data_IF_448303353381
#
_entry.id   IF_448303353381
#
_cell.length_a   1.000
_cell.length_b   1.000
_cell.length_c   1.000
_cell.angle_alpha   90.00
_cell.angle_beta   90.00
_cell.angle_gamma   90.00
#
_symmetry.space_group_name_H-M   'P 1'
#
loop_
_entity.id
_entity.type
_entity.pdbx_description
1 polymer ?
#
# COMPACT_ATOMS: atom_id res chain seq x y z
N UNK A 1 16.25 13.00 -2.26
CA UNK A 1 15.82 13.23 -4.08
C UNK A 1 14.71 12.81 -4.43
N UNK A 2 14.56 13.99 -5.56
CA UNK A 2 12.69 13.49 -6.13
C UNK A 2 12.52 12.48 -6.87
N UNK A 3 11.39 11.83 -6.77
CA UNK A 3 10.98 10.70 -7.80
C UNK A 3 11.36 10.83 -9.12
N UNK A 4 12.13 9.64 -9.95
CA UNK A 4 12.53 10.11 -10.70
C UNK A 4 11.97 8.80 -11.97
N UNK A 5 11.44 8.99 -12.92
CA UNK A 5 10.98 8.11 -13.97
C UNK A 5 11.68 8.60 -15.12
N UNK A 6 12.79 7.26 -15.78
CA UNK A 6 13.76 7.27 -17.24
C UNK A 6 12.97 6.25 -17.75
N UNK A 7 12.27 6.81 -19.12
CA UNK A 7 12.17 6.17 -19.93
C UNK A 7 13.25 5.30 -20.72
N UNK A 8 14.35 4.04 -21.21
CA UNK A 8 15.05 3.29 -21.33
C UNK A 8 15.22 2.75 -22.72
N UNK A 9 13.93 2.29 -22.92
CA UNK A 9 13.79 1.91 -24.79
C UNK A 9 12.42 1.07 -24.81
N UNK A 10 12.04 1.47 -25.96
CA UNK A 10 10.24 1.00 -26.53
C UNK A 10 10.53 0.14 -27.61
N UNK A 11 9.72 -0.44 -27.48
CA UNK A 11 9.10 -1.86 -28.50
C UNK A 11 8.01 -1.94 -28.76
N UNK A 12 7.37 -0.88 -29.77
CA UNK A 12 5.87 -0.75 -30.20
C UNK A 12 5.58 -0.36 -28.89
N UNK A 13 4.37 -0.79 -28.27
CA UNK A 13 3.14 -0.35 -26.73
C UNK A 13 4.26 -0.56 -25.58
N UNK A 14 5.23 -1.65 -25.31
CA UNK A 14 5.77 -1.85 -24.35
C UNK A 14 6.92 -0.46 -24.28
N UNK A 15 7.30 -0.39 -23.12
CA UNK A 15 8.13 0.51 -22.43
C UNK A 15 9.28 -0.25 -21.45
N UNK A 16 10.73 -0.15 -21.55
CA UNK A 16 11.53 -0.41 -20.63
C UNK A 16 11.67 1.11 -19.89
N UNK A 17 11.40 1.15 -18.20
CA UNK A 17 12.44 2.08 -17.85
C UNK A 17 12.67 2.10 -16.39
N UNK A 18 12.81 3.24 -15.76
CA UNK A 18 13.57 2.97 -14.23
C UNK A 18 12.82 3.97 -13.56
N UNK A 19 12.55 3.66 -12.43
CA UNK A 19 12.03 4.77 -11.07
C UNK A 19 12.77 4.48 -10.11
N UNK A 20 13.27 5.76 -9.59
CA UNK A 20 14.64 6.02 -9.35
C UNK A 20 13.18 6.96 -7.52
N UNK A 21 13.63 6.13 -6.51
CA UNK A 21 12.79 6.50 -5.43
C UNK A 21 13.95 7.06 -4.11
N UNK A 22 13.61 7.50 -2.97
CA UNK A 22 14.55 7.70 -2.26
C UNK A 22 14.94 6.31 -1.31
N UNK A 23 14.21 5.27 -1.26
CA UNK A 23 13.96 3.75 -0.91
C UNK A 23 14.99 2.90 -1.84
N UNK A 24 14.53 3.05 -3.44
CA UNK A 24 15.65 2.60 -3.81
C UNK A 24 15.03 2.63 -5.39
N UNK A 25 15.70 1.57 -6.33
CA UNK A 25 15.22 1.56 -7.81
C UNK A 25 14.55 0.80 -8.17
N UNK A 26 13.42 0.77 -9.26
CA UNK A 26 11.86 -0.08 -9.74
C UNK A 26 12.81 0.15 -11.46
N UNK A 27 12.93 -1.07 -11.83
CA UNK A 27 12.88 -1.52 -13.26
C UNK A 27 11.50 -1.86 -13.63
N UNK A 28 10.92 -1.02 -14.79
CA UNK A 28 9.37 -1.38 -15.11
C UNK A 28 9.41 -2.09 -16.74
N UNK A 29 8.71 -3.14 -16.65
CA UNK A 29 7.91 -3.52 -16.07
C UNK A 29 7.99 -3.75 -14.52
N UNK A 30 7.35 -3.74 -13.88
CA UNK A 30 7.17 -4.51 -12.14
C UNK A 30 6.00 -5.29 -11.89
N UNK A 31 6.30 -6.43 -11.73
CA UNK A 31 5.09 -7.01 -10.25
C UNK A 31 5.40 -6.52 -9.55
N UNK A 32 4.23 -6.27 -8.90
CA UNK A 32 4.00 -5.58 -7.32
C UNK A 32 3.41 -6.85 -6.36
N UNK A 33 4.30 -7.55 -5.57
CA UNK A 33 4.02 -8.57 -4.50
C UNK A 33 3.11 -7.70 -3.30
N UNK A 34 1.67 -8.26 -2.86
CA UNK A 34 0.84 -7.71 -2.47
C UNK A 34 1.07 -7.85 -0.75
N UNK A 35 1.47 -7.08 0.05
CA UNK A 35 1.40 -7.18 1.67
C UNK A 35 -0.40 -7.12 1.95
N UNK A 36 -0.93 -7.80 3.16
CA UNK A 36 -2.49 -7.14 3.68
C UNK A 36 -1.88 -7.65 4.98
N UNK A 37 -2.28 -6.18 5.38
CA UNK A 37 -2.10 -5.92 6.99
C UNK A 37 -0.25 -5.87 7.39
N UNK A 38 0.30 -5.82 6.60
CA UNK A 38 2.01 -5.85 6.83
C UNK A 38 2.47 -6.93 6.96
N UNK A 39 1.12 -8.15 5.85
CA UNK A 39 2.41 -9.27 5.89
C UNK A 39 2.01 -9.81 4.40
N UNK A 40 2.91 -10.40 3.96
CA UNK A 40 2.01 -11.20 2.56
C UNK A 40 1.49 -12.42 3.65
N UNK A 41 0.68 -12.55 3.11
CA UNK A 41 -0.36 -14.09 3.39
C UNK A 41 0.58 -15.33 2.80
N UNK A 42 0.80 -16.21 3.58
CA UNK A 42 1.62 -17.78 3.16
C UNK A 42 2.85 -17.57 3.79
N UNK A 43 2.95 -16.80 4.72
CA UNK A 43 4.75 -17.04 5.62
C UNK A 43 5.63 -16.80 4.78
N UNK A 44 5.27 -15.71 3.28
CA UNK A 44 6.51 -15.58 2.68
C UNK A 44 7.34 -14.38 4.08
N UNK A 45 8.26 -14.32 3.99
CA UNK A 45 9.16 -13.09 5.00
C UNK A 45 10.11 -12.42 4.05
N UNK A 46 10.15 -11.06 4.84
CA UNK A 46 10.87 -9.95 3.60
C UNK A 46 12.08 -10.77 3.00
N UNK A 47 12.77 -11.84 3.73
CA UNK A 47 14.33 -12.54 3.01
C UNK A 47 13.77 -13.13 1.57
N UNK A 48 12.51 -13.61 1.87
CA UNK A 48 12.07 -14.59 0.35
C UNK A 48 11.92 -13.77 -0.98
N UNK A 49 11.06 -12.18 -0.40
CA UNK A 49 11.08 -11.33 -1.29
C UNK A 49 12.08 -10.63 -1.76
N UNK A 50 12.94 -10.91 -1.16
CA UNK A 50 14.88 -10.30 -1.55
C UNK A 50 15.10 -11.35 -2.21
N UNK A 51 14.95 -12.47 -1.94
CA UNK A 51 15.50 -13.78 -2.44
C UNK A 51 14.89 -13.85 -3.99
N UNK A 52 13.62 -13.49 -4.27
CA UNK A 52 12.82 -13.46 -5.53
C UNK A 52 13.75 -12.21 -6.35
N UNK A 53 13.87 -11.22 -6.11
CA UNK A 53 13.97 -9.82 -6.34
C UNK A 53 12.97 -8.69 -6.35
N UNK A 54 11.93 -9.04 -5.23
CA UNK A 54 10.80 -8.19 -5.31
C UNK A 54 11.59 -6.53 -5.14
N UNK A 55 11.23 -5.75 -6.08
CA UNK A 55 11.75 -4.31 -5.64
C UNK A 55 10.68 -3.11 -5.28
N UNK A 56 9.44 -3.57 -4.65
CA UNK A 56 8.51 -2.97 -4.89
C UNK A 56 7.53 -4.08 -3.96
N UNK A 57 6.94 -3.41 -2.74
CA UNK A 57 5.63 -3.89 -1.91
C UNK A 57 4.73 -3.22 -2.37
N UNK A 58 3.37 -4.02 -2.52
CA UNK A 58 2.28 -3.41 -2.51
C UNK A 58 1.95 -3.39 -0.64
N UNK A 59 1.36 -2.24 -0.36
CA UNK A 59 0.66 -2.46 0.71
C UNK A 59 -0.41 -1.66 0.97
N UNK A 60 -1.50 -2.72 1.80
CA UNK A 60 -2.99 -2.32 1.86
C UNK A 60 -3.25 -1.09 3.01
N UNK A 61 -3.57 -0.09 2.66
CA UNK A 61 -4.14 0.78 4.26
C UNK A 61 -4.94 0.68 4.94
N UNK A 62 -5.90 0.34 3.94
CA UNK A 62 -7.06 -0.31 5.12
C UNK A 62 -6.59 -1.16 6.14
N UNK A 63 -6.35 -2.80 5.85
CA UNK A 63 -6.04 -3.31 6.72
C UNK A 63 -5.08 -2.93 7.90
N UNK A 64 -4.08 -2.01 7.56
CA UNK A 64 -3.34 -1.24 8.55
C UNK A 64 -4.15 -0.57 9.29
N UNK A 65 -4.70 0.44 9.11
CA UNK A 65 -5.50 1.10 9.45
C UNK A 65 -6.73 0.80 10.38
N UNK A 66 -7.28 -0.60 10.76
CA UNK A 66 -8.50 -1.17 10.85
C UNK A 66 -8.04 -1.75 12.15
N UNK A 67 -6.71 -2.39 11.38
CA UNK A 67 -5.64 -2.99 12.81
C UNK A 67 -4.28 -3.46 12.27
N UNK A 68 -3.36 -2.81 12.84
CA UNK A 68 -2.67 -2.86 13.96
C UNK A 68 -3.04 -0.96 14.73
N UNK A 69 -3.28 -0.26 13.24
CA UNK A 69 -3.64 1.38 13.50
C UNK A 69 -2.37 1.90 13.21
N UNK A 70 -2.34 2.84 12.27
CA UNK A 70 -1.94 3.85 11.62
C UNK A 70 -0.49 4.73 12.95
N UNK A 71 -1.33 5.16 13.81
CA UNK A 71 -0.62 5.28 15.10
C UNK A 71 0.43 4.64 15.45
N UNK A 72 0.08 3.38 15.56
CA UNK A 72 1.15 1.97 16.05
C UNK A 72 2.14 2.04 14.73
N UNK A 73 1.78 1.67 13.77
CA UNK A 73 2.99 1.99 12.78
C UNK A 73 3.98 2.96 12.88
N UNK A 74 3.48 4.46 12.79
CA UNK A 74 3.81 5.10 12.77
C UNK A 74 4.96 5.24 13.88
N UNK A 75 4.90 5.11 15.31
CA UNK A 75 5.40 4.86 16.26
C UNK A 75 6.37 3.44 16.43
N UNK A 76 6.21 2.66 15.54
CA UNK A 76 7.59 1.94 15.72
C UNK A 76 8.74 2.06 14.38
N UNK A 77 7.98 3.38 13.92
CA UNK A 77 9.26 3.78 13.04
C UNK A 77 8.76 3.38 11.47
N UNK A 78 7.37 3.69 10.92
CA UNK A 78 6.91 3.51 9.94
C UNK A 78 6.79 1.98 9.10
N UNK A 79 6.07 2.19 8.13
CA UNK A 79 5.39 1.01 7.42
C UNK A 79 6.63 -0.19 7.33
N UNK A 80 8.08 0.74 6.78
CA UNK A 80 8.98 -0.17 6.34
C UNK A 80 9.57 -0.84 7.21
N UNK A 81 10.08 -0.11 8.71
CA UNK A 81 10.17 -0.92 9.64
C UNK A 81 9.16 -1.86 10.58
N UNK A 82 8.18 -1.78 9.78
CA UNK A 82 7.11 -2.53 10.84
C UNK A 82 7.12 -3.64 9.81
N UNK A 83 7.56 -4.04 8.78
CA UNK A 83 7.78 -5.05 7.74
C UNK A 83 8.53 -5.43 7.92
N UNK A 84 9.79 -4.94 8.16
CA UNK A 84 11.14 -5.39 7.99
C UNK A 84 11.54 -5.80 6.66
N UNK A 85 11.17 -4.05 5.52
CA UNK A 85 11.42 -4.23 4.68
C UNK A 85 11.70 -2.82 4.19
N UNK A 86 13.61 -3.05 3.40
CA UNK A 86 14.30 -1.57 2.90
C UNK A 86 14.28 -1.42 1.92
N UNK A 87 13.08 -1.64 1.14
CA UNK A 87 12.93 -1.02 -0.32
C UNK A 87 11.38 -0.46 -0.80
N UNK A 88 11.32 0.00 -1.74
CA UNK A 88 9.92 0.95 -1.90
C UNK A 88 8.57 0.44 -1.75
N UNK A 89 7.93 1.02 -1.75
CA UNK A 89 6.57 0.48 -0.66
C UNK A 89 5.92 1.67 -1.59
N UNK A 90 4.67 0.90 -2.32
CA UNK A 90 3.49 1.51 -2.71
C UNK A 90 2.34 1.38 -1.98
N UNK A 91 1.74 2.86 -1.38
CA UNK A 91 0.53 2.20 -0.48
C UNK A 91 -0.57 2.43 -1.48
N UNK A 92 -2.04 1.91 -1.01
CA UNK A 92 -3.27 2.42 -2.01
C UNK A 92 -4.06 2.85 -0.94
N UNK A 93 -4.83 3.42 -1.54
CA UNK A 93 -5.40 4.74 -1.17
C UNK A 93 -6.48 3.77 -0.25
N UNK A 94 -6.84 2.65 0.03
CA UNK A 94 -7.85 1.48 0.55
C UNK A 94 -9.44 1.87 -0.03
N UNK A 95 -9.31 3.08 -0.77
CA UNK A 95 -10.96 2.88 -1.36
C UNK A 95 -11.72 1.88 -2.25
N UNK A 96 -10.94 0.71 -2.88
CA UNK A 96 -11.64 -0.54 -3.21
C UNK A 96 -11.40 -1.56 -2.66
N UNK A 97 -11.25 -1.42 -0.88
CA UNK A 97 -11.43 -2.51 0.07
C UNK A 97 -12.95 -1.77 0.36
N UNK A 98 -13.28 -0.59 0.97
CA UNK A 98 -13.95 0.39 1.08
C UNK A 98 -15.22 0.02 0.49
N UNK A 99 -15.36 -0.02 -0.95
CA UNK A 99 -16.33 -0.27 -2.15
C UNK A 99 -16.34 -2.18 -2.02
N UNK A 100 -15.61 -2.93 -1.93
CA UNK A 100 -15.51 -4.76 -2.31
C UNK A 100 -16.12 -4.82 -0.60
N UNK A 101 -16.11 -4.62 0.46
CA UNK A 101 -16.96 -4.46 1.37
C UNK A 101 -18.35 -4.28 1.58
N UNK A 102 -18.60 -3.64 0.42
CA UNK A 102 -19.96 -3.49 0.47
C UNK A 102 -21.31 -4.55 1.11
N UNK A 103 -21.09 -4.78 1.43
CA UNK A 103 -22.06 -5.67 2.48
C UNK A 103 -22.36 -5.39 3.71
N UNK A 104 -21.72 -4.08 4.02
CA UNK A 104 -21.46 -3.64 5.33
C UNK A 104 -21.92 -1.62 5.33
N UNK A 105 -22.70 -1.60 4.31
CA UNK A 105 -22.47 0.00 3.82
C UNK A 105 -23.26 0.49 4.62
N UNK A 106 -22.57 1.51 5.36
CA UNK A 106 -23.28 3.06 5.58
C UNK A 106 -23.55 3.79 4.02
N UNK A 107 -23.85 5.18 4.61
CA UNK A 107 -23.90 6.10 2.98
C UNK A 107 -22.76 6.40 2.29
N UNK A 108 -22.58 6.60 0.73
CA UNK A 108 -21.63 7.37 0.06
C UNK A 108 -22.40 8.61 0.15
N UNK A 109 -21.55 10.03 0.04
CA UNK A 109 -21.54 10.99 0.31
C UNK A 109 -20.33 11.99 -1.13
N UNK A 110 -20.19 12.98 -0.98
CA UNK A 110 -19.48 13.49 -2.12
C UNK A 110 -18.22 13.85 -0.83
N UNK A 111 -18.45 13.69 0.23
CA UNK A 111 -17.27 13.87 1.39
C UNK A 111 -16.83 13.32 1.36
N UNK A 112 -17.04 11.79 1.20
CA UNK A 112 -16.44 10.36 1.52
C UNK A 112 -17.02 9.54 1.93
N UNK A 113 -16.86 8.18 2.17
CA UNK A 113 -17.96 7.11 2.57
C UNK A 113 -17.38 6.73 3.77
N UNK A 114 -19.33 6.79 4.88
CA UNK A 114 -18.83 5.74 5.89
C UNK A 114 -19.27 4.47 6.26
N UNK A 115 -18.38 3.63 6.61
CA UNK A 115 -18.53 1.98 6.88
C UNK A 115 -18.38 1.47 8.05
N UNK A 116 -18.98 0.22 8.10
CA UNK A 116 -18.24 -0.56 9.82
C UNK A 116 -17.18 -1.48 9.72
N UNK A 117 -16.19 -1.33 10.47
CA UNK A 117 -14.97 -2.07 10.88
C UNK A 117 -15.76 -3.64 10.61
N UNK A 118 -15.12 -4.07 9.52
CA UNK A 118 -15.13 -6.02 9.56
C UNK A 118 -14.62 -6.76 10.90
N UNK A 119 -13.98 -5.77 11.82
CA UNK A 119 -13.05 -6.59 12.96
C UNK A 119 -14.00 -6.12 14.51
N UNK A 120 -13.95 -4.96 14.05
CA UNK A 120 -15.07 -4.74 15.60
C UNK A 120 -16.79 -4.09 15.51
N UNK A 121 -16.76 -3.59 14.59
CA UNK A 121 -18.31 -3.20 14.19
C UNK A 121 -18.33 -1.89 14.42
N UNK A 122 -17.14 -1.39 14.54
CA UNK A 122 -16.59 0.38 14.59
C UNK A 122 -17.42 1.06 13.32
N UNK A 123 -17.99 2.18 13.43
CA UNK A 123 -18.43 3.13 12.38
C UNK A 123 -16.52 3.65 12.19
N UNK A 124 -16.32 4.10 10.89
CA UNK A 124 -15.04 4.49 10.17
C UNK A 124 -15.61 5.69 9.07
N UNK A 125 -15.00 6.57 9.21
CA UNK A 125 -15.26 7.80 7.69
C UNK A 125 -14.17 7.65 6.87
N UNK A 126 -14.27 7.64 5.99
CA UNK A 126 -12.89 7.73 5.08
C UNK A 126 -13.06 8.63 3.65
N UNK A 127 -12.64 9.78 4.02
CA UNK A 127 -12.83 10.83 3.11
C UNK A 127 -10.75 11.10 2.37
N UNK A 128 -10.98 12.09 1.18
CA UNK A 128 -9.71 12.28 1.04
C UNK A 128 -8.64 12.16 1.97
N UNK A 129 -8.63 13.77 2.94
CA UNK A 129 -7.83 13.73 3.68
C UNK A 129 -7.39 12.23 4.56
N UNK A 130 -8.50 11.89 4.99
CA UNK A 130 -8.14 10.56 6.02
C UNK A 130 -7.10 9.53 4.84
N UNK A 131 -7.95 9.44 4.10
CA UNK A 131 -6.59 8.78 3.23
C UNK A 131 -5.33 8.59 2.78
N UNK A 132 -4.87 10.80 2.66
CA UNK A 132 -3.53 10.88 2.91
C UNK A 132 -3.13 10.71 4.04
N UNK A 133 -3.76 10.90 4.76
CA UNK A 133 -2.73 10.88 6.47
C UNK A 133 -2.64 9.53 6.66
N UNK A 134 -3.56 8.47 6.76
CA UNK A 134 -2.99 7.06 6.69
C UNK A 134 -1.68 6.45 5.89
N UNK A 135 -1.76 7.14 4.46
CA UNK A 135 -0.68 7.13 3.56
C UNK A 135 0.85 8.01 4.26
N UNK A 136 0.74 8.80 4.51
CA UNK A 136 1.72 9.64 5.14
C UNK A 136 2.71 9.12 6.25
#
# INVERSE_FOLDING_TARGET
MEAKYTLIKTCGRAKRGRFETVHGTIETPVFMNVGTAGAIKGAVSSIDLHQIGCQVELCNTYHLHVRPGDDIVWRLGGLGKFMNWDRPILTDSGGFQVFSLSALRGKIQEEGVTFHSHIDGRQIFMGPEESMQIQS
#
